data_IF_876616821728
#
_entry.id   IF_876616821728
#
_cell.length_a   1.000
_cell.length_b   1.000
_cell.length_c   1.000
_cell.angle_alpha   90.00
_cell.angle_beta   90.00
_cell.angle_gamma   90.00
#
_symmetry.space_group_name_H-M   'P 1'
#
loop_
_entity.id
_entity.type
_entity.pdbx_description
1 polymer ?
#
# COMPACT_ATOMS: atom_id res chain seq x y z
N UNK A 1 -16.67 -14.70 12.65
CA UNK A 1 -16.44 -13.83 11.75
C UNK A 1 -16.14 -14.33 10.24
N UNK A 2 -16.40 -14.12 8.89
CA UNK A 2 -15.87 -14.23 7.66
C UNK A 2 -14.71 -13.60 7.32
N UNK A 3 -13.66 -14.35 7.03
CA UNK A 3 -12.70 -14.11 6.55
C UNK A 3 -11.58 -14.03 5.39
N UNK A 4 -11.24 -13.33 4.30
CA UNK A 4 -10.80 -13.94 3.11
C UNK A 4 -9.35 -14.57 3.28
N UNK A 5 -9.31 -16.14 3.30
CA UNK A 5 -8.22 -16.89 3.11
C UNK A 5 -7.19 -16.35 2.76
N UNK A 6 -5.80 -15.99 2.96
CA UNK A 6 -4.43 -15.57 2.62
C UNK A 6 -4.42 -16.62 1.27
N UNK A 7 -4.35 -15.91 0.36
CA UNK A 7 -3.63 -17.34 -0.74
C UNK A 7 -2.38 -17.50 -0.52
N UNK A 8 -1.90 -18.84 -0.97
CA UNK A 8 -0.53 -19.67 -0.73
C UNK A 8 0.69 -18.93 -1.71
N UNK A 9 1.43 -18.31 -1.42
CA UNK A 9 2.43 -17.77 -2.05
C UNK A 9 3.02 -18.41 -2.60
N UNK A 10 3.39 -18.15 -3.89
CA UNK A 10 4.49 -18.83 -5.16
C UNK A 10 5.92 -18.75 -5.10
N UNK A 11 6.54 -19.67 -5.30
CA UNK A 11 7.81 -18.88 -5.55
C UNK A 11 7.84 -18.13 -7.18
N UNK A 12 8.85 -16.90 -7.66
CA UNK A 12 8.99 -16.53 -8.55
C UNK A 12 9.27 -17.18 -9.61
N UNK A 13 8.71 -17.84 -11.05
CA UNK A 13 8.90 -18.35 -12.23
C UNK A 13 9.82 -17.44 -12.90
N UNK A 14 11.44 -18.07 -12.84
CA UNK A 14 12.33 -17.18 -13.96
C UNK A 14 11.90 -18.10 -15.22
N UNK A 15 12.47 -16.85 -16.08
CA UNK A 15 11.64 -17.32 -17.85
C UNK A 15 13.46 -16.62 -18.49
N UNK A 16 13.89 -17.09 -19.84
CA UNK A 16 14.45 -16.27 -20.72
C UNK A 16 14.17 -15.21 -20.91
N UNK A 17 12.57 -14.73 -20.96
CA UNK A 17 12.35 -13.49 -21.11
C UNK A 17 12.79 -12.54 -19.78
N UNK A 18 12.83 -12.79 -18.88
CA UNK A 18 13.33 -12.05 -17.86
C UNK A 18 14.64 -12.38 -17.41
N UNK A 19 15.10 -13.06 -17.98
CA UNK A 19 17.04 -13.24 -18.36
C UNK A 19 17.43 -12.16 -18.70
N UNK A 20 16.79 -12.08 -20.51
CA UNK A 20 17.20 -11.09 -21.29
C UNK A 20 16.92 -9.62 -20.84
N UNK A 21 15.44 -9.42 -20.45
CA UNK A 21 14.95 -7.96 -20.06
C UNK A 21 16.16 -7.77 -18.64
N UNK A 22 16.86 -8.55 -17.99
CA UNK A 22 17.93 -7.97 -16.85
C UNK A 22 19.38 -7.87 -17.59
N UNK A 23 19.45 -8.32 -18.97
CA UNK A 23 20.51 -8.30 -19.59
C UNK A 23 20.64 -7.30 -20.24
N UNK A 24 18.93 -6.36 -20.81
CA UNK A 24 18.81 -5.18 -21.64
C UNK A 24 18.95 -3.65 -20.09
N UNK A 25 18.43 -4.40 -19.14
CA UNK A 25 18.73 -3.60 -18.22
C UNK A 25 20.45 -3.13 -17.60
N UNK A 26 21.32 -4.19 -18.10
CA UNK A 26 22.35 -4.08 -17.53
C UNK A 26 23.48 -3.09 -18.44
N UNK A 27 23.42 -3.68 -19.64
CA UNK A 27 23.63 -2.70 -21.01
C UNK A 27 23.18 -1.47 -21.03
N UNK A 28 21.76 -1.24 -20.67
CA UNK A 28 21.60 0.31 -20.46
C UNK A 28 21.80 1.09 -19.50
N UNK A 29 22.37 0.55 -18.57
CA UNK A 29 23.54 1.35 -17.46
C UNK A 29 24.82 1.32 -18.00
N UNK A 30 25.56 0.97 -18.75
CA UNK A 30 26.55 0.58 -19.01
C UNK A 30 26.64 2.48 -19.97
N UNK A 31 25.86 1.76 -21.24
CA UNK A 31 25.39 3.02 -22.19
C UNK A 31 24.91 4.18 -21.14
N UNK A 32 24.33 4.59 -20.26
CA UNK A 32 24.33 5.72 -19.17
C UNK A 32 25.21 6.54 -19.04
N UNK A 33 26.51 5.51 -18.50
CA UNK A 33 27.66 6.09 -18.39
C UNK A 33 28.66 5.80 -19.50
N UNK A 34 29.39 5.62 -20.30
CA UNK A 34 30.32 5.26 -21.42
C UNK A 34 31.40 5.22 -20.81
N UNK A 35 32.20 6.78 -20.24
CA UNK A 35 33.54 6.56 -19.70
C UNK A 35 33.69 5.93 -17.89
N UNK A 36 32.80 4.74 -17.87
CA UNK A 36 32.55 4.27 -16.62
C UNK A 36 32.16 2.75 -16.57
N UNK A 37 32.00 2.38 -17.90
CA UNK A 37 30.71 1.05 -18.33
C UNK A 37 31.84 -0.02 -17.96
N UNK A 38 32.91 -0.20 -17.87
CA UNK A 38 34.15 -1.14 -17.86
C UNK A 38 34.03 -1.18 -15.86
N UNK A 39 34.06 -0.38 -15.19
CA UNK A 39 33.58 -0.30 -13.78
C UNK A 39 32.64 -0.34 -13.67
N UNK A 40 31.49 -0.05 -14.23
CA UNK A 40 30.07 -0.39 -13.65
C UNK A 40 29.38 -2.04 -14.17
N UNK A 41 30.15 -2.69 -15.37
CA UNK A 41 30.39 -4.14 -15.44
C UNK A 41 31.01 -4.92 -14.49
N UNK A 42 31.87 -4.58 -14.07
CA UNK A 42 32.48 -5.43 -12.93
C UNK A 42 31.72 -5.23 -11.54
N UNK A 43 30.88 -4.16 -11.88
CA UNK A 43 30.76 -3.99 -10.10
C UNK A 43 28.61 -4.62 -10.30
N UNK A 44 28.54 -5.05 -11.77
CA UNK A 44 27.20 -5.76 -11.84
C UNK A 44 27.32 -6.99 -11.52
N UNK A 45 25.84 -7.62 -10.83
CA UNK A 45 25.97 -9.00 -10.33
C UNK A 45 25.04 -9.70 -11.42
N UNK A 46 25.69 -11.17 -10.98
CA UNK A 46 25.15 -12.14 -11.80
C UNK A 46 23.85 -12.41 -12.04
N UNK A 47 23.01 -13.36 -12.60
CA UNK A 47 21.71 -13.40 -12.92
C UNK A 47 21.38 -14.38 -11.96
N UNK A 48 21.68 -15.43 -11.23
CA UNK A 48 22.10 -15.87 -10.14
C UNK A 48 21.43 -15.52 -9.25
N UNK A 49 22.63 -14.44 -8.47
CA UNK A 49 22.51 -13.19 -7.48
C UNK A 49 21.29 -12.74 -7.76
N UNK A 50 20.76 -12.11 -8.73
CA UNK A 50 19.68 -11.24 -9.18
C UNK A 50 18.46 -12.26 -8.56
N UNK A 51 18.36 -13.31 -9.48
CA UNK A 51 17.30 -14.30 -8.69
C UNK A 51 16.79 -14.48 -7.39
N UNK A 52 18.52 -14.83 -6.31
CA UNK A 52 18.36 -14.69 -5.27
C UNK A 52 18.13 -13.61 -4.32
N UNK A 53 18.31 -12.84 -4.74
CA UNK A 53 17.86 -10.70 -4.53
C UNK A 53 16.25 -11.01 -4.55
N UNK A 54 16.17 -11.27 -6.14
CA UNK A 54 14.48 -11.25 -6.26
C UNK A 54 13.19 -12.08 -5.08
N UNK A 55 14.07 -13.25 -4.79
CA UNK A 55 13.27 -13.87 -3.96
C UNK A 55 13.56 -13.66 -2.56
N UNK A 56 14.81 -13.36 -2.02
CA UNK A 56 14.58 -12.35 -0.43
C UNK A 56 13.53 -11.08 -0.62
N UNK A 57 13.47 -10.46 -1.42
CA UNK A 57 12.95 -9.83 -1.86
C UNK A 57 11.29 -9.65 -1.63
N UNK A 58 10.64 -10.83 -2.37
CA UNK A 58 9.42 -11.15 -2.38
C UNK A 58 9.00 -12.01 -1.48
N UNK A 59 9.58 -13.10 -0.74
CA UNK A 59 9.32 -13.02 0.85
C UNK A 59 9.49 -12.04 1.81
N UNK A 60 10.39 -11.12 2.15
CA UNK A 60 10.09 -9.48 2.82
C UNK A 60 8.78 -8.96 2.48
N UNK A 61 8.38 -9.00 1.43
CA UNK A 61 7.09 -8.76 0.73
C UNK A 61 6.13 -8.88 1.52
N UNK A 62 5.95 -10.58 1.39
CA UNK A 62 4.74 -11.50 1.74
C UNK A 62 4.28 -11.19 2.86
N UNK A 63 6.06 -11.75 3.63
CA UNK A 63 5.80 -11.39 5.36
C UNK A 63 5.24 -9.86 5.98
N UNK A 64 5.98 -8.71 5.13
CA UNK A 64 5.42 -7.68 5.66
C UNK A 64 4.02 -7.07 5.49
N UNK A 65 3.24 -7.86 3.97
CA UNK A 65 2.00 -7.50 4.17
C UNK A 65 1.20 -8.59 5.05
N UNK A 66 2.05 -9.61 5.00
CA UNK A 66 1.08 -10.59 6.51
C UNK A 66 0.72 -9.89 7.67
N UNK A 67 1.64 -9.19 8.04
CA UNK A 67 2.05 -8.66 9.38
C UNK A 67 1.19 -7.50 9.09
N UNK A 68 0.85 -6.64 8.30
CA UNK A 68 0.05 -5.60 8.13
C UNK A 68 -1.18 -5.96 8.37
N UNK A 69 -1.73 -7.06 7.58
CA UNK A 69 -2.92 -7.68 8.46
C UNK A 69 -3.69 -7.95 9.12
N UNK A 70 -2.21 -8.95 10.00
CA UNK A 70 -2.52 -9.11 11.54
C UNK A 70 -2.42 -8.03 12.57
N UNK A 71 -1.69 -6.79 11.92
CA UNK A 71 -2.01 -5.60 12.78
C UNK A 71 -3.40 -5.10 12.72
N UNK A 72 -3.91 -4.67 11.19
CA UNK A 72 -5.19 -4.64 10.98
C UNK A 72 -6.27 -4.94 11.69
N UNK A 73 -6.66 -6.23 11.31
CA UNK A 73 -6.90 -7.07 12.24
C UNK A 73 -6.92 -7.08 13.57
N UNK A 74 -6.06 -6.65 14.71
CA UNK A 74 -5.87 -6.86 16.00
C UNK A 74 -6.88 -5.52 16.47
N UNK A 75 -6.41 -4.56 15.57
CA UNK A 75 -6.86 -3.07 15.31
C UNK A 75 -8.47 -3.01 15.15
N UNK A 76 -8.82 -3.69 13.73
CA UNK A 76 -10.05 -3.30 13.92
C UNK A 76 -11.32 -4.17 14.80
N UNK A 77 -10.41 -5.11 15.28
CA UNK A 77 -11.37 -5.98 16.41
C UNK A 77 -11.47 -5.78 17.70
N UNK A 78 -10.57 -4.66 18.49
CA UNK A 78 -10.96 -3.91 19.18
C UNK A 78 -11.43 -2.91 19.22
N UNK A 79 -11.69 -2.24 18.30
CA UNK A 79 -12.68 -1.20 17.84
C UNK A 79 -14.11 -1.94 17.60
N UNK A 80 -13.87 -3.12 16.96
CA UNK A 80 -15.62 -3.48 16.79
C UNK A 80 -15.89 -3.91 17.87
N UNK A 81 -15.30 -4.30 18.87
CA UNK A 81 -15.51 -4.81 20.42
C UNK A 81 -15.37 -3.95 21.43
N UNK A 82 -15.20 -2.86 21.14
CA UNK A 82 -15.62 -1.40 22.17
C UNK A 82 -17.33 -0.85 21.60
N UNK A 83 -17.50 -1.34 20.39
CA UNK A 83 -18.96 -0.83 20.14
C UNK A 83 -19.69 -1.51 20.90
N UNK A 84 -21.37 -0.34 21.32
CA UNK A 84 -22.07 -0.89 21.99
C UNK A 84 -22.62 -2.43 21.38
N UNK A 85 -23.66 -3.33 21.84
CA UNK A 85 -23.98 -4.52 21.56
C UNK A 85 -25.08 -4.36 20.56
N UNK A 86 -25.89 -2.91 20.13
CA UNK A 86 -26.87 -3.20 19.18
C UNK A 86 -26.06 -3.04 18.05
N UNK A 87 -24.67 -1.78 18.04
CA UNK A 87 -23.96 -1.50 16.84
C UNK A 87 -23.41 -2.69 16.18
N UNK A 88 -22.96 -3.67 17.26
CA UNK A 88 -21.79 -4.75 16.98
C UNK A 88 -23.08 -5.77 16.24
N UNK A 89 -24.16 -6.21 16.65
CA UNK A 89 -25.36 -6.77 15.96
C UNK A 89 -25.58 -6.09 14.80
N UNK A 90 -25.49 -5.11 14.53
CA UNK A 90 -25.71 -3.89 13.31
C UNK A 90 -24.67 -4.30 11.88
N UNK A 91 -23.39 -4.07 12.58
CA UNK A 91 -21.86 -4.21 12.12
C UNK A 91 -22.24 -5.90 11.55
N UNK A 92 -21.93 -6.48 11.86
CA UNK A 92 -22.05 -8.13 11.84
C UNK A 92 -23.05 -8.52 10.77
N UNK A 93 -24.97 -8.03 10.22
CA UNK A 93 -25.17 -8.16 9.95
C UNK A 93 -24.71 -7.49 8.67
N UNK A 94 -24.02 -6.38 8.26
CA UNK A 94 -23.46 -5.27 7.27
C UNK A 94 -22.48 -6.44 6.87
N UNK A 95 -21.68 -6.77 7.81
CA UNK A 95 -20.58 -7.50 7.24
C UNK A 95 -20.68 -9.16 6.46
N UNK A 96 -22.08 -9.57 7.19
CA UNK A 96 -22.38 -10.86 6.50
C UNK A 96 -23.18 -10.85 5.13
N UNK A 97 -23.79 -9.85 4.58
CA UNK A 97 -24.46 -9.29 3.86
C UNK A 97 -23.59 -8.27 2.53
N UNK A 98 -22.38 -8.02 3.04
CA UNK A 98 -21.49 -7.48 2.03
C UNK A 98 -20.72 -8.73 0.93
N UNK A 99 -21.14 -8.28 -0.43
CA UNK A 99 -20.78 -9.03 -1.31
C UNK A 99 -19.03 -9.21 -1.28
N UNK A 100 -18.16 -8.20 -1.26
CA UNK A 100 -16.91 -7.86 -1.19
C UNK A 100 -15.98 -8.96 -0.76
N UNK A 101 -14.12 -8.48 -0.51
CA UNK A 101 -13.73 -9.15 -0.01
C UNK A 101 -13.54 -9.02 1.72
N UNK A 102 -13.65 -10.12 2.40
CA UNK A 102 -13.81 -10.24 3.48
C UNK A 102 -12.17 -9.96 4.43
N UNK A 103 -11.83 -8.55 3.51
CA UNK A 103 -10.64 -7.89 4.41
C UNK A 103 -10.70 -7.09 5.49
N UNK A 104 -9.19 -6.69 6.80
CA UNK A 104 -9.54 -5.66 7.68
C UNK A 104 -9.95 -4.53 7.35
N UNK A 105 -9.79 -3.98 5.91
CA UNK A 105 -10.21 -3.09 5.85
C UNK A 105 -11.53 -2.69 5.31
N UNK A 106 -11.87 -3.63 5.00
CA UNK A 106 -13.80 -3.43 4.41
C UNK A 106 -14.52 -3.83 6.08
N UNK A 107 -13.57 -4.39 6.98
CA UNK A 107 -14.58 -4.58 8.30
C UNK A 107 -14.46 -3.33 8.73
N UNK A 108 -12.95 -2.58 8.69
CA UNK A 108 -12.80 -1.32 9.65
C UNK A 108 -13.65 -0.02 8.47
N UNK A 109 -14.05 0.12 7.69
CA UNK A 109 -15.31 1.07 7.07
C UNK A 109 -16.18 0.48 7.93
N UNK A 110 -17.08 -0.84 8.11
CA UNK A 110 -18.28 -0.85 8.50
C UNK A 110 -18.00 -0.07 10.46
N UNK A 111 -17.32 -0.65 10.96
CA UNK A 111 -16.92 -0.34 11.97
C UNK A 111 -16.59 1.53 12.48
N UNK A 112 -15.45 2.01 11.51
CA UNK A 112 -15.52 3.19 11.31
C UNK A 112 -17.02 4.34 11.30
N UNK A 113 -17.88 3.88 10.13
CA UNK A 113 -18.95 4.42 9.81
C UNK A 113 -19.62 3.94 11.34
N UNK A 114 -20.01 3.51 12.39
CA UNK A 114 -20.75 3.09 13.58
C UNK A 114 -19.74 3.22 14.44
N UNK A 115 -18.77 3.49 15.06
CA UNK A 115 -18.10 4.39 15.55
C UNK A 115 -18.14 6.25 15.69
N UNK A 116 -18.51 6.57 14.38
CA UNK A 116 -17.79 8.11 13.80
C UNK A 116 -16.84 8.91 13.51
N UNK A 117 -15.71 7.33 13.63
CA UNK A 117 -14.62 7.69 13.13
C UNK A 117 -14.29 8.00 11.82
N UNK A 118 -15.15 7.55 10.88
CA UNK A 118 -14.98 7.98 9.65
C UNK A 118 -15.77 9.45 9.20
N UNK A 119 -16.34 9.55 9.93
CA UNK A 119 -17.11 10.99 9.58
C UNK A 119 -15.64 12.11 10.35
N UNK A 120 -15.12 11.76 11.68
CA UNK A 120 -14.42 12.83 12.07
C UNK A 120 -12.98 12.54 11.01
N UNK A 121 -12.52 11.66 10.46
CA UNK A 121 -11.51 11.50 9.21
C UNK A 121 -11.90 12.29 7.85
N UNK A 122 -13.10 12.47 7.88
CA UNK A 122 -13.58 12.99 6.48
C UNK A 122 -13.68 14.70 6.66
N UNK A 123 -14.19 15.40 8.06
CA UNK A 123 -14.31 16.25 8.26
C UNK A 123 -12.54 17.12 8.52
N UNK A 124 -11.71 16.43 8.98
CA UNK A 124 -10.39 16.84 9.00
C UNK A 124 -9.72 16.81 8.21
N UNK A 125 -10.13 16.15 6.79
CA UNK A 125 -9.76 16.33 5.66
C UNK A 125 -10.33 17.31 4.65
N UNK A 126 -11.44 17.65 5.19
CA UNK A 126 -11.54 19.15 4.44
C UNK A 126 -11.43 19.74 5.09
N UNK A 127 -11.16 19.88 6.58
CA UNK A 127 -10.51 21.34 6.69
C UNK A 127 -9.29 21.42 6.75
N UNK A 128 -8.06 20.26 6.23
CA UNK A 128 -6.82 20.18 5.20
C UNK A 128 -7.12 20.97 4.22
N UNK A 129 -8.20 20.45 3.24
CA UNK A 129 -7.97 20.99 2.03
C UNK A 129 -8.45 22.78 1.88
N UNK A 130 -9.12 23.05 2.78
CA UNK A 130 -9.54 24.29 3.09
C UNK A 130 -8.55 25.31 3.64
N UNK A 131 -7.93 24.81 4.34
CA UNK A 131 -6.71 25.80 4.72
C UNK A 131 -5.54 25.60 3.80
N UNK A 132 -5.57 24.72 2.75
CA UNK A 132 -4.65 24.42 1.58
C UNK A 132 -5.48 26.02 0.21
N UNK A 133 -6.44 25.49 0.45
CA UNK A 133 -7.29 26.60 -0.46
C UNK A 133 -7.04 27.89 -0.57
N UNK A 134 -7.40 28.25 1.16
CA UNK A 134 -7.23 29.57 1.84
C UNK A 134 -5.67 30.19 1.26
N UNK A 135 -4.55 29.43 1.52
CA UNK A 135 -3.28 29.82 1.56
C UNK A 135 -3.18 30.24 -0.27
N UNK A 136 -3.43 29.19 -0.84
CA UNK A 136 -3.32 29.38 -2.68
C UNK A 136 -3.83 30.79 -3.27
N UNK A 137 -5.55 31.17 -2.56
CA UNK A 137 -6.33 32.66 -2.79
C UNK A 137 -5.73 33.52 -1.83
N UNK A 138 -4.51 33.52 -1.04
CA UNK A 138 -3.89 34.31 -0.45
C UNK A 138 -3.05 34.76 -1.08
N UNK A 139 -2.24 33.60 -1.58
CA UNK A 139 -0.95 33.87 -2.43
C UNK A 139 -1.39 34.43 -3.79
N UNK A 140 -2.08 34.27 -4.47
CA UNK A 140 -2.89 35.00 -5.53
C UNK A 140 -3.10 36.33 -5.56
N UNK A 141 -3.64 36.49 -4.44
CA UNK A 141 -4.36 37.81 -4.12
C UNK A 141 -3.02 38.89 -3.93
N UNK A 142 -1.89 38.53 -3.45
CA UNK A 142 -0.78 39.41 -3.14
C UNK A 142 -0.31 39.08 -4.04
N UNK A 143 -0.21 38.59 -5.09
CA UNK A 143 0.21 38.56 -6.86
C UNK A 143 -0.06 38.84 -7.83
N UNK A 144 -1.63 39.73 -7.61
CA UNK A 144 -1.95 40.11 -8.26
C UNK A 144 -2.12 42.01 -7.85
N UNK A 145 -1.63 41.86 -6.89
CA UNK A 145 -1.60 43.24 -5.86
C UNK A 145 -0.37 43.75 -6.39
N UNK A 146 0.38 43.30 -6.78
CA UNK A 146 2.13 43.60 -7.57
C UNK A 146 1.78 44.11 -8.90
N UNK A 147 1.06 44.06 -9.84
CA UNK A 147 0.81 44.07 -11.44
C UNK A 147 0.22 45.32 -11.33
#
# INVERSE_FOLDING_TARGET
>A
MQFKRAERHEAITYTSRKQAAFNRKLAREQQAMPLFADQIAQEQHSWDEEKRLRDQRNRRSVQRMRDLYAKQWRKVRKDYYALPPTLQAQCKAQWHAFWGPKTPGNLAYFVDQLNGALAARIAAGEAKTQRIRQKILAQAQVQTSFE
#
